data_IF_252561730578
#
_entry.id   IF_252561730578
#
_cell.length_a   1.000
_cell.length_b   1.000
_cell.length_c   1.000
_cell.angle_alpha   90.00
_cell.angle_beta   90.00
_cell.angle_gamma   90.00
#
_symmetry.space_group_name_H-M   'P 1'
#
loop_
_entity.id
_entity.type
_entity.pdbx_description
1 polymer ?
#
# COMPACT_ATOMS: atom_id res chain seq x y z
N UNK A 1 -15.49 -6.28 -9.34
CA UNK A 1 -14.16 -7.19 -9.03
C UNK A 1 -13.73 -6.43 -7.80
N UNK A 2 -13.30 -7.03 -6.64
CA UNK A 2 -12.63 -7.15 -5.62
C UNK A 2 -11.00 -7.32 -5.91
N UNK A 3 -9.83 -6.92 -5.69
CA UNK A 3 -8.80 -7.39 -5.20
C UNK A 3 -8.34 -7.61 -3.69
N UNK A 4 -8.52 -8.81 -3.66
CA UNK A 4 -8.83 -8.54 -1.98
C UNK A 4 -7.66 -8.79 -1.57
N UNK A 5 -6.38 -9.47 -2.07
CA UNK A 5 -5.17 -9.40 -1.27
C UNK A 5 -3.83 -8.79 -2.26
N UNK A 6 -3.39 -7.47 -1.92
CA UNK A 6 -1.93 -7.38 -2.60
C UNK A 6 -1.11 -6.53 -1.60
N UNK A 7 0.04 -6.39 -1.92
CA UNK A 7 1.30 -5.68 -1.74
C UNK A 7 2.37 -5.77 -1.79
N UNK A 8 3.18 -4.72 -1.34
CA UNK A 8 4.93 -4.71 -1.24
C UNK A 8 5.23 -4.55 -0.27
N UNK A 9 6.90 -5.18 0.07
CA UNK A 9 7.74 -4.55 1.09
C UNK A 9 8.46 -3.38 0.72
N UNK A 10 8.37 -2.23 1.10
CA UNK A 10 9.48 -1.02 0.78
C UNK A 10 10.66 -1.39 1.41
N UNK A 11 11.96 -1.21 0.63
CA UNK A 11 13.19 -1.54 0.40
C UNK A 11 14.04 -0.22 1.24
N UNK A 12 15.02 -0.18 2.17
CA UNK A 12 15.37 0.67 2.57
C UNK A 12 16.31 1.33 1.19
N UNK A 13 15.77 2.97 0.51
CA UNK A 13 16.06 3.32 -0.41
C UNK A 13 15.65 3.03 -1.74
N UNK A 14 14.86 2.67 -1.53
CA UNK A 14 13.84 2.16 -2.62
C UNK A 14 12.87 3.71 -2.58
N UNK A 15 12.77 4.20 -4.00
CA UNK A 15 11.97 5.24 -4.27
C UNK A 15 10.84 4.82 -4.77
N UNK A 16 9.58 5.47 -4.39
CA UNK A 16 7.80 5.47 -5.10
C UNK A 16 7.67 6.39 -5.90
N UNK A 17 8.36 5.89 -7.00
CA UNK A 17 8.55 6.63 -8.77
C UNK A 17 7.01 6.35 -9.44
N UNK A 18 6.71 6.94 -10.57
CA UNK A 18 5.39 6.50 -11.17
C UNK A 18 5.39 5.25 -11.66
N UNK A 19 6.81 4.30 -12.02
CA UNK A 19 6.91 2.92 -12.81
C UNK A 19 7.13 1.94 -11.11
N UNK A 20 7.02 2.55 -10.35
CA UNK A 20 6.80 2.12 -8.66
C UNK A 20 5.51 0.65 -8.69
N UNK A 21 5.95 -0.32 -8.70
CA UNK A 21 4.36 -1.41 -8.07
C UNK A 21 3.35 -0.92 -7.62
N UNK A 22 3.14 -0.18 -6.22
CA UNK A 22 2.73 0.68 -5.75
C UNK A 22 1.40 1.68 -6.84
N UNK A 23 2.26 2.57 -7.66
CA UNK A 23 1.56 3.85 -8.26
C UNK A 23 0.99 2.98 -9.33
N UNK A 24 1.76 2.48 -10.12
CA UNK A 24 0.62 1.17 -11.30
C UNK A 24 -0.12 0.41 -10.70
N UNK A 25 -0.16 -0.36 -9.90
CA UNK A 25 -1.31 -1.05 -9.45
C UNK A 25 -2.39 -0.38 -9.13
N UNK A 26 -2.50 0.47 -8.21
CA UNK A 26 -3.54 1.60 -7.36
C UNK A 26 -3.83 2.07 -8.94
N UNK A 27 -3.29 3.14 -9.61
CA UNK A 27 -4.05 3.39 -11.35
C UNK A 27 -4.76 2.50 -11.86
N UNK A 28 -4.27 1.49 -12.17
CA UNK A 28 -4.85 0.23 -12.70
C UNK A 28 -6.21 -0.09 -12.76
N UNK A 29 -6.23 -0.57 -11.26
CA UNK A 29 -7.27 -0.93 -10.04
C UNK A 29 -8.65 0.22 -10.45
N UNK A 30 -7.69 1.52 -9.64
CA UNK A 30 -9.00 2.55 -9.29
C UNK A 30 -9.47 2.47 -11.08
N UNK A 31 -8.26 3.52 -12.24
CA UNK A 31 -9.06 3.30 -13.64
C UNK A 31 -10.01 2.61 -13.94
N UNK A 32 -10.23 0.84 -13.49
CA UNK A 32 -11.20 -0.31 -14.15
C UNK A 32 -12.14 0.12 -13.02
N UNK A 33 -12.29 1.04 -11.80
CA UNK A 33 -13.70 0.81 -10.88
C UNK A 33 -13.04 -0.07 -10.36
N UNK A 34 -11.91 -1.10 -9.78
CA UNK A 34 -11.74 -2.08 -9.37
C UNK A 34 -11.70 -2.40 -7.97
N UNK A 35 -12.23 -2.23 -7.16
CA UNK A 35 -11.87 -1.99 -5.70
C UNK A 35 -11.13 -3.01 -5.06
N UNK A 36 -10.83 -2.75 -4.41
CA UNK A 36 -9.37 -3.59 -3.17
C UNK A 36 -8.58 -3.18 -1.54
N UNK A 37 -8.07 -4.15 -1.73
CA UNK A 37 -8.21 -4.17 0.42
C UNK A 37 -6.30 -4.51 0.31
N UNK A 38 -5.62 -4.01 0.86
CA UNK A 38 -4.18 -4.18 1.02
C UNK A 38 -3.76 -5.55 2.09
N UNK A 39 -2.81 -5.72 1.86
CA UNK A 39 -2.35 -6.71 2.65
C UNK A 39 -0.99 -6.65 2.89
N UNK A 40 -0.86 -6.48 4.66
CA UNK A 40 -1.85 -7.14 5.67
C UNK A 40 -1.46 -5.64 6.75
N UNK A 41 -2.74 -5.38 7.32
CA UNK A 41 -2.71 -4.59 8.65
C UNK A 41 -2.51 -5.08 9.61
N UNK A 42 -1.38 -5.92 10.07
CA UNK A 42 -0.43 -6.87 11.14
C UNK A 42 0.65 -6.91 11.01
N UNK A 43 1.35 -6.38 12.33
CA UNK A 43 3.03 -6.12 12.61
C UNK A 43 3.77 -7.10 12.45
N UNK A 44 3.08 -9.07 12.22
CA UNK A 44 4.10 -10.14 12.32
C UNK A 44 3.80 -10.88 11.06
N UNK A 45 2.90 -10.67 10.13
CA UNK A 45 2.34 -11.36 8.83
C UNK A 45 2.64 -10.20 7.61
N UNK A 46 3.53 -10.52 6.99
CA UNK A 46 4.08 -10.03 5.75
C UNK A 46 3.43 -10.11 4.09
N UNK A 47 3.51 -8.62 3.66
CA UNK A 47 4.69 -7.45 3.87
C UNK A 47 3.86 -6.84 4.46
N UNK A 48 4.31 -6.35 6.04
CA UNK A 48 3.53 -5.72 7.04
C UNK A 48 3.40 -3.93 7.38
N UNK A 49 1.92 -3.57 7.24
CA UNK A 49 1.77 -2.28 6.73
C UNK A 49 1.73 -1.40 8.49
N UNK A 50 2.12 -2.53 9.51
CA UNK A 50 2.02 -2.01 10.75
C UNK A 50 3.92 -2.31 11.03
N UNK A 51 4.77 -1.67 12.18
CA UNK A 51 5.61 -1.91 12.69
C UNK A 51 5.09 -2.71 14.24
N UNK A 52 4.46 -2.44 14.73
CA UNK A 52 3.73 -2.99 15.81
C UNK A 52 2.50 -2.50 16.32
N UNK A 53 1.72 -3.57 16.81
CA UNK A 53 0.25 -2.87 17.81
C UNK A 53 0.59 -2.15 18.76
N UNK A 54 1.54 -1.51 19.42
CA UNK A 54 1.86 -0.87 20.38
C UNK A 54 2.16 0.97 20.19
N UNK A 55 2.77 1.07 18.95
CA UNK A 55 2.82 2.83 18.20
C UNK A 55 2.02 2.71 17.07
N UNK A 56 1.46 1.57 16.46
CA UNK A 56 0.54 1.47 15.30
C UNK A 56 1.51 2.46 13.98
N UNK A 57 2.66 2.36 14.44
CA UNK A 57 3.78 3.05 13.39
C UNK A 57 3.89 2.66 12.08
N UNK A 58 3.36 3.17 10.76
CA UNK A 58 3.66 2.43 9.49
C UNK A 58 4.49 2.37 8.89
N UNK A 59 4.82 1.11 8.14
CA UNK A 59 6.07 0.60 7.64
C UNK A 59 5.39 1.85 6.19
N UNK A 60 6.55 1.61 5.54
CA UNK A 60 6.91 2.55 4.15
C UNK A 60 5.55 2.20 3.18
N UNK A 61 5.15 0.76 3.30
CA UNK A 61 4.28 -0.01 2.47
C UNK A 61 2.93 0.78 3.21
N UNK A 62 2.97 0.69 4.69
CA UNK A 62 1.57 1.13 5.38
C UNK A 62 1.13 2.73 5.14
N UNK A 63 2.50 3.62 5.09
CA UNK A 63 2.05 4.55 4.90
C UNK A 63 2.03 5.29 3.44
N UNK A 64 2.27 4.46 2.28
CA UNK A 64 1.66 4.25 1.04
C UNK A 64 0.34 3.84 0.70
N UNK A 65 -0.15 2.65 1.26
CA UNK A 65 -1.51 2.62 0.85
C UNK A 65 -2.43 3.60 2.04
N UNK A 66 -1.93 4.18 3.20
CA UNK A 66 -2.82 5.13 3.53
C UNK A 66 -2.64 6.07 2.85
N UNK A 67 -2.05 7.12 1.97
CA UNK A 67 -1.99 7.67 1.19
C UNK A 67 -2.93 7.62 -0.29
N UNK A 68 -3.09 6.61 -0.36
CA UNK A 68 -3.64 5.81 -1.77
C UNK A 68 -5.25 5.55 -1.28
N UNK A 69 -5.64 5.01 0.33
CA UNK A 69 -6.80 5.56 0.51
C UNK A 69 -7.47 6.85 1.10
N UNK A 70 -6.72 7.92 1.30
CA UNK A 70 -7.04 9.06 1.27
C UNK A 70 -6.85 10.22 0.41
N UNK A 71 -6.96 9.29 -1.11
CA UNK A 71 -6.89 10.29 -2.30
C UNK A 71 -5.71 11.24 -2.60
N UNK A 72 -4.48 10.94 -1.46
CA UNK A 72 -2.80 11.79 -1.98
C UNK A 72 -2.17 11.44 -2.91
N UNK A 73 -2.77 10.51 -3.40
CA UNK A 73 -1.46 9.90 -4.31
C UNK A 73 -1.77 10.71 -5.92
N UNK A 74 -2.54 11.51 -5.89
CA UNK A 74 -2.87 12.29 -7.02
C UNK A 74 -4.05 13.71 -6.65
N UNK A 75 -3.35 15.06 -6.85
CA UNK A 75 -3.56 16.57 -7.48
C UNK A 75 -2.06 16.82 -8.20
#
# INVERSE_FOLDING_TARGET
>A
MIATEFGFGLRANETVDDDHYGNVIIKYLEGRGISWCAWVYDPEWGPPMLESWESYKLTGNGEFFKQAMLEKIED
#
